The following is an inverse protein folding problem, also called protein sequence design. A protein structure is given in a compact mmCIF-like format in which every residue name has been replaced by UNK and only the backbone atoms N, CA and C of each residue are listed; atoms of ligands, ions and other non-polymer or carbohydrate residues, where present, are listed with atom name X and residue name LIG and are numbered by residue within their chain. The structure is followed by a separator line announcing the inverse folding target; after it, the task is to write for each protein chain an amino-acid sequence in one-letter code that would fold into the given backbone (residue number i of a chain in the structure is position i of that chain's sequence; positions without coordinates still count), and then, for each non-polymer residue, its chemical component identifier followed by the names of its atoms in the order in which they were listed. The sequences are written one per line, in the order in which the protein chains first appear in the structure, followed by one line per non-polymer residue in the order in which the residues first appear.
data_IF_195037022590
#
_entry.id   IF_195037022590
#
_cell.length_a   1.000
_cell.length_b   1.000
_cell.length_c   1.000
_cell.angle_alpha   90.00
_cell.angle_beta   90.00
_cell.angle_gamma   90.00
#
_symmetry.space_group_name_H-M   'P 1'
#
loop_
_entity.id
_entity.type
_entity.pdbx_description
1 polymer ?
#
# COMPACT_ATOMS: atom_id res chain seq x y z
N UNK A 1 46.63 54.00 -2.22
CA UNK A 1 46.38 52.23 -2.08
C UNK A 1 44.43 52.38 -1.45
N UNK A 2 43.91 51.44 -1.32
CA UNK A 2 43.55 50.77 -2.77
C UNK A 2 42.11 50.89 -3.09
N UNK A 3 41.81 51.85 -4.14
CA UNK A 3 41.71 50.51 -5.53
C UNK A 3 40.06 49.78 -5.09
N UNK A 4 38.74 50.48 -5.58
CA UNK A 4 37.43 50.02 -5.31
C UNK A 4 37.60 48.74 -7.25
N UNK A 5 37.24 47.72 -7.17
CA UNK A 5 37.05 47.09 -8.41
C UNK A 5 36.16 46.60 -8.57
N UNK A 6 35.14 46.91 -9.82
CA UNK A 6 34.51 45.77 -10.78
C UNK A 6 32.96 45.46 -10.41
N UNK A 7 32.04 45.87 -10.73
CA UNK A 7 31.27 46.03 -12.07
C UNK A 7 31.41 44.63 -12.69
N UNK A 8 30.40 44.12 -13.07
CA UNK A 8 29.66 43.75 -14.33
C UNK A 8 28.80 42.65 -14.35
N UNK A 9 27.39 43.29 -13.80
CA UNK A 9 26.25 42.76 -14.29
C UNK A 9 25.89 42.58 -15.73
N UNK A 10 25.87 41.52 -16.46
CA UNK A 10 25.64 41.06 -17.88
C UNK A 10 25.28 39.22 -18.02
N UNK A 11 24.58 39.09 -18.13
CA UNK A 11 23.72 37.71 -18.72
C UNK A 11 22.55 37.91 -19.94
N UNK A 12 22.64 38.35 -21.32
CA UNK A 12 21.58 38.97 -21.65
C UNK A 12 22.07 37.87 -23.40
N UNK A 13 20.40 37.12 -23.50
CA UNK A 13 20.52 36.60 -25.10
C UNK A 13 20.90 35.24 -25.19
N UNK A 14 21.10 33.84 -25.70
CA UNK A 14 19.38 34.04 -26.88
C UNK A 14 19.12 32.78 -26.75
N UNK A 15 17.88 32.02 -27.05
CA UNK A 15 16.90 32.47 -28.63
C UNK A 15 17.01 31.55 -29.55
N UNK A 16 16.33 30.39 -29.31
CA UNK A 16 15.50 29.86 -30.36
C UNK A 16 13.93 28.87 -29.77
N UNK A 17 13.06 29.12 -30.36
CA UNK A 17 12.40 29.24 -31.75
C UNK A 17 11.87 27.63 -32.17
N UNK A 18 11.57 27.55 -31.20
CA UNK A 18 10.51 26.24 -32.21
C UNK A 18 9.14 26.86 -32.92
N UNK A 19 8.63 26.92 -33.67
CA UNK A 19 7.36 27.39 -34.53
C UNK A 19 6.87 25.82 -34.47
N UNK A 20 5.36 26.25 -34.08
CA UNK A 20 4.32 25.80 -34.97
C UNK A 20 4.21 24.57 -35.81
N UNK A 21 3.91 23.20 -35.70
CA UNK A 21 3.84 22.35 -36.02
C UNK A 21 1.91 22.50 -35.44
N UNK A 22 1.49 23.26 -35.96
CA UNK A 22 -0.53 22.67 -36.00
C UNK A 22 -1.17 22.22 -37.61
N UNK A 23 -1.29 21.27 -37.48
CA UNK A 23 -2.23 20.99 -38.21
C UNK A 23 -2.36 19.47 -38.64
N UNK A 24 -3.24 18.46 -38.35
CA UNK A 24 -3.73 17.20 -38.66
C UNK A 24 -2.99 16.36 -38.17
N UNK A 25 -3.96 15.55 -37.51
CA UNK A 25 -4.39 14.31 -36.93
C UNK A 25 -5.41 13.99 -36.49
N UNK A 26 -6.80 13.80 -37.35
CA UNK A 26 -7.77 12.56 -37.26
C UNK A 26 -8.41 12.83 -36.07
N UNK A 27 -9.78 13.33 -36.54
CA UNK A 27 -10.80 13.31 -35.29
C UNK A 27 -11.57 11.82 -36.19
N UNK A 28 -11.21 10.81 -35.21
CA UNK A 28 -11.34 9.65 -35.80
C UNK A 28 -13.35 9.40 -35.19
N UNK A 29 -14.05 9.72 -36.29
CA UNK A 29 -15.48 9.67 -35.94
C UNK A 29 -15.73 8.03 -36.03
N UNK A 30 -16.97 7.87 -34.94
CA UNK A 30 -17.28 6.52 -34.86
C UNK A 30 -16.87 5.84 -34.11
N UNK A 31 -17.52 4.86 -33.13
CA UNK A 31 -18.96 4.45 -32.72
C UNK A 31 -19.51 4.54 -31.50
N UNK A 32 -20.64 4.82 -31.51
CA UNK A 32 -21.52 4.15 -30.09
C UNK A 32 -21.33 3.33 -29.98
N UNK A 33 -20.61 2.51 -29.76
CA UNK A 33 -20.57 0.88 -29.19
C UNK A 33 -21.56 1.46 -27.60
N UNK A 34 -23.01 1.04 -27.95
CA UNK A 34 -23.87 1.16 -27.25
C UNK A 34 -23.52 -0.17 -26.51
N UNK A 35 -22.92 -0.21 -24.77
CA UNK A 35 -22.85 -1.20 -24.24
C UNK A 35 -23.92 -2.15 -23.82
N UNK A 36 -24.36 -3.00 -24.16
CA UNK A 36 -25.59 -3.85 -24.15
C UNK A 36 -25.37 -4.65 -23.76
N UNK A 37 -25.41 -4.31 -22.22
CA UNK A 37 -25.20 -5.64 -21.21
C UNK A 37 -26.34 -6.51 -21.29
N UNK A 38 -26.13 -7.27 -21.54
CA UNK A 38 -27.04 -9.10 -22.05
C UNK A 38 -27.48 -9.23 -20.76
N UNK A 39 -28.42 -8.60 -20.03
CA UNK A 39 -28.47 -9.53 -18.69
C UNK A 39 -29.16 -11.09 -18.60
N UNK A 40 -28.47 -11.41 -19.63
CA UNK A 40 -28.95 -13.24 -19.78
C UNK A 40 -27.96 -14.02 -18.99
N UNK A 41 -26.18 -13.07 -18.39
CA UNK A 41 -25.43 -13.70 -18.28
C UNK A 41 -25.44 -14.12 -16.72
N UNK A 42 -26.48 -12.92 -15.88
CA UNK A 42 -26.89 -13.47 -14.16
C UNK A 42 -28.01 -14.30 -14.22
N UNK A 43 -28.60 -15.09 -15.13
CA UNK A 43 -29.39 -16.38 -14.56
C UNK A 43 -28.84 -17.11 -14.08
N UNK A 44 -27.69 -17.73 -13.91
CA UNK A 44 -26.47 -18.39 -13.14
C UNK A 44 -27.35 -18.25 -11.63
N UNK A 45 -27.05 -17.08 -11.19
CA UNK A 45 -27.20 -17.02 -9.47
C UNK A 45 -28.94 -17.26 -9.22
N UNK A 46 -29.67 -17.15 -10.39
CA UNK A 46 -31.16 -17.49 -10.16
C UNK A 46 -32.06 -18.50 -10.48
N UNK A 47 -30.92 -19.55 -10.41
CA UNK A 47 -31.64 -20.90 -11.22
C UNK A 47 -31.21 -21.83 -9.94
N UNK A 48 -30.28 -21.84 -8.74
CA UNK A 48 -30.05 -22.43 -7.58
C UNK A 48 -31.32 -22.78 -6.74
N UNK A 49 -32.65 -22.41 -6.74
CA UNK A 49 -33.77 -22.34 -6.01
C UNK A 49 -34.87 -23.59 -6.15
N UNK A 50 -34.93 -24.36 -7.00
CA UNK A 50 -35.56 -25.28 -7.24
C UNK A 50 -35.00 -26.44 -7.39
N UNK A 51 -33.89 -26.84 -6.89
CA UNK A 51 -33.67 -28.12 -6.54
C UNK A 51 -34.23 -28.46 -5.14
N UNK A 52 -35.22 -28.50 -5.02
CA UNK A 52 -35.80 -29.50 -4.05
C UNK A 52 -35.50 -30.53 -4.12
N UNK A 53 -34.42 -31.13 -3.20
CA UNK A 53 -34.26 -32.32 -2.46
C UNK A 53 -35.17 -33.27 -2.29
N UNK A 54 -35.60 -33.89 -3.44
CA UNK A 54 -36.76 -35.68 -2.51
C UNK A 54 -36.10 -36.24 -1.79
N UNK A 55 -36.56 -36.59 -0.59
CA UNK A 55 -36.15 -37.46 0.61
C UNK A 55 -36.61 -38.60 0.44
N UNK A 56 -35.69 -39.33 -0.90
CA UNK A 56 -35.90 -40.92 -0.73
C UNK A 56 -35.25 -42.00 -0.94
N UNK A 57 -34.20 -42.01 -0.45
CA UNK A 57 -33.34 -42.91 0.01
C UNK A 57 -33.50 -43.45 1.82
N UNK A 58 -33.50 -44.60 1.93
CA UNK A 58 -33.64 -45.30 3.05
C UNK A 58 -32.38 -45.40 3.85
N UNK A 59 -32.54 -45.13 5.08
CA UNK A 59 -30.80 -45.49 5.91
C UNK A 59 -30.24 -46.12 5.74
N UNK A 60 -29.03 -46.27 4.65
CA UNK A 60 -28.03 -47.12 4.47
C UNK A 60 -27.13 -47.09 5.73
N UNK A 61 -27.18 -47.96 6.87
CA UNK A 61 -26.11 -47.80 7.79
C UNK A 61 -24.91 -48.63 7.69
N UNK A 62 -24.12 -47.66 6.42
CA UNK A 62 -22.83 -47.84 5.93
C UNK A 62 -21.48 -47.05 6.88
N UNK A 63 -21.98 -47.00 7.79
CA UNK A 63 -21.38 -46.68 8.80
C UNK A 63 -19.84 -47.75 9.34
N UNK A 64 -19.78 -48.83 9.19
CA UNK A 64 -18.87 -49.88 9.41
C UNK A 64 -17.76 -49.53 8.29
N UNK A 65 -16.83 -48.47 8.79
CA UNK A 65 -15.53 -47.48 8.27
C UNK A 65 -14.68 -47.90 9.39
N UNK A 66 -15.21 -47.80 10.92
CA UNK A 66 -13.98 -47.68 12.16
C UNK A 66 -14.38 -49.03 12.62
N UNK A 67 -14.30 -50.48 11.93
CA UNK A 67 -13.90 -51.54 12.49
C UNK A 67 -12.16 -51.95 12.28
N UNK A 68 -11.82 -50.75 11.39
CA UNK A 68 -10.06 -50.48 11.94
C UNK A 68 -9.29 -50.70 12.97
N UNK A 69 -8.89 -51.82 13.75
CA UNK A 69 -8.12 -51.32 15.14
C UNK A 69 -5.98 -50.63 14.91
N UNK A 70 -7.14 -49.05 14.81
CA UNK A 70 -5.82 -47.94 15.17
C UNK A 70 -6.51 -47.35 16.23
N UNK A 71 -5.87 -47.97 17.36
CA UNK A 71 -6.14 -47.34 18.73
C UNK A 71 -5.24 -46.06 18.80
N UNK A 72 -4.78 -45.07 17.98
CA UNK A 72 -4.11 -44.63 18.08
C UNK A 72 -4.52 -43.24 18.67
N UNK A 73 -5.82 -42.95 18.70
CA UNK A 73 -6.23 -42.09 19.71
C UNK A 73 -5.92 -42.19 21.52
N UNK A 74 -5.69 -43.08 21.87
CA UNK A 74 -5.37 -43.33 22.73
C UNK A 74 -4.88 -42.71 24.07
N UNK A 75 -3.87 -41.98 22.87
CA UNK A 75 -2.90 -41.44 23.52
C UNK A 75 -3.25 -39.89 23.84
N UNK A 76 -4.35 -39.20 23.19
CA UNK A 76 -5.20 -38.14 23.93
C UNK A 76 -4.82 -37.98 26.13
N UNK A 77 -3.76 -37.81 26.08
CA UNK A 77 -3.64 -37.59 28.00
C UNK A 77 -4.46 -36.05 28.18
N UNK A 78 -5.77 -36.21 28.22
CA UNK A 78 -6.41 -34.68 29.06
C UNK A 78 -5.26 -34.55 29.58
N UNK A 79 -4.65 -34.00 29.67
CA UNK A 79 -3.37 -33.01 30.33
C UNK A 79 -4.63 -31.57 31.03
N UNK A 80 -5.01 -32.23 32.36
CA UNK A 80 -5.61 -30.86 32.73
C UNK A 80 -5.04 -29.64 32.58
N UNK A 81 -5.93 -28.54 32.03
CA UNK A 81 -5.36 -27.25 31.68
C UNK A 81 -4.52 -26.56 32.97
N UNK A 82 -3.67 -26.34 32.21
CA UNK A 82 -2.40 -25.78 33.36
C UNK A 82 -2.98 -25.10 34.27
N UNK A 83 -2.91 -24.70 35.60
CA UNK A 83 -3.37 -23.76 36.21
C UNK A 83 -3.10 -22.63 36.14
N UNK A 84 -4.37 -21.65 35.71
CA UNK A 84 -4.52 -19.98 35.37
C UNK A 84 -2.82 -19.72 35.55
N UNK A 85 -1.90 -19.34 35.19
CA UNK A 85 -0.63 -18.53 35.38
C UNK A 85 -1.26 -17.69 35.90
N UNK A 86 -0.85 -17.35 37.51
CA UNK A 86 -0.62 -16.04 37.77
C UNK A 86 -1.07 -15.07 37.21
N UNK A 87 -0.90 -14.13 37.53
CA UNK A 87 -1.13 -12.65 36.35
C UNK A 87 0.02 -12.58 36.34
N UNK A 88 0.44 -12.57 34.83
CA UNK A 88 1.46 -12.10 34.52
C UNK A 88 2.03 -10.39 35.22
N UNK A 89 3.13 -10.67 35.82
CA UNK A 89 3.68 -9.02 36.66
C UNK A 89 3.15 -7.80 35.19
N UNK A 90 2.70 -7.24 35.64
CA UNK A 90 2.74 -6.01 34.33
C UNK A 90 4.64 -5.58 33.49
N UNK A 91 4.05 -6.52 32.27
CA UNK A 91 5.35 -5.88 31.52
C UNK A 91 5.95 -4.54 31.81
N UNK A 92 7.19 -4.23 32.16
CA UNK A 92 8.00 -2.98 32.41
C UNK A 92 7.85 -2.29 31.35
N UNK A 93 6.98 -0.86 32.11
CA UNK A 93 6.87 0.09 31.25
C UNK A 93 7.96 0.89 30.49
N UNK A 94 8.06 0.09 29.34
CA UNK A 94 9.40 0.78 28.20
C UNK A 94 9.43 2.16 28.42
N UNK A 95 10.77 2.23 29.01
CA UNK A 95 10.73 4.28 29.04
C UNK A 95 10.81 4.43 27.57
N UNK A 96 10.21 5.85 27.68
CA UNK A 96 9.84 6.34 26.80
C UNK A 96 10.96 6.92 25.83
N UNK A 97 11.20 5.91 25.21
CA UNK A 97 12.66 6.74 24.00
C UNK A 97 11.63 7.68 23.47
N UNK A 98 12.48 8.94 23.80
CA UNK A 98 12.01 10.13 23.58
C UNK A 98 13.01 9.93 22.13
N UNK A 99 11.85 9.90 20.74
CA UNK A 99 12.93 9.78 19.57
C UNK A 99 13.33 11.77 18.97
N UNK A 100 14.55 12.10 18.33
CA UNK A 100 14.72 12.76 17.51
C UNK A 100 14.04 13.33 16.40
N UNK A 101 12.57 12.53 16.51
CA UNK A 101 11.38 12.83 15.67
C UNK A 101 10.36 14.01 16.30
N UNK A 102 10.40 14.53 17.46
CA UNK A 102 9.41 15.67 17.72
C UNK A 102 10.16 17.18 16.67
N UNK A 103 10.15 17.35 16.64
CA UNK A 103 10.20 18.31 15.34
C UNK A 103 10.12 18.15 14.28
N UNK A 104 9.69 16.79 13.57
CA UNK A 104 10.01 16.44 11.98
C UNK A 104 8.04 16.74 11.73
N UNK A 105 7.99 17.47 11.04
CA UNK A 105 6.75 17.76 10.41
C UNK A 105 6.09 16.58 9.97
N UNK A 106 4.86 16.60 10.33
CA UNK A 106 4.35 15.25 9.68
C UNK A 106 3.76 15.28 8.53
N UNK A 107 3.51 13.97 7.13
CA UNK A 107 3.65 13.91 6.21
C UNK A 107 4.83 14.88 4.98
N UNK A 108 5.84 15.06 5.86
CA UNK A 108 7.16 15.44 5.07
C UNK A 108 8.14 14.41 4.22
N UNK A 109 8.79 14.58 3.50
CA UNK A 109 9.94 13.91 2.89
C UNK A 109 11.33 13.92 3.77
N UNK A 110 11.20 13.39 5.14
CA UNK A 110 11.99 13.71 6.15
C UNK A 110 13.20 12.15 6.07
N UNK A 111 12.36 10.69 5.88
CA UNK A 111 12.57 9.74 5.82
C UNK A 111 13.19 8.61 4.09
N UNK A 112 14.32 7.98 3.94
CA UNK A 112 14.91 7.53 3.22
C UNK A 112 13.85 6.34 2.62
N UNK A 113 13.62 6.13 1.64
CA UNK A 113 13.22 4.80 0.87
C UNK A 113 14.37 3.66 0.89
N UNK A 114 13.76 2.71 1.61
CA UNK A 114 14.96 1.31 1.10
C UNK A 114 14.20 0.59 0.31
N UNK A 115 15.45 0.50 -0.76
CA UNK A 115 14.61 -0.22 -1.72
C UNK A 115 15.52 -1.86 -1.69
N UNK A 116 14.91 -2.86 -1.43
CA UNK A 116 15.98 -4.21 -1.29
C UNK A 116 15.39 -5.19 -2.37
N UNK A 117 15.96 -5.66 -3.35
CA UNK A 117 16.17 -7.11 -3.88
C UNK A 117 14.65 -8.23 -3.33
N UNK A 118 13.69 -8.64 -4.06
CA UNK A 118 12.78 -9.71 -3.49
C UNK A 118 12.68 -10.73 -4.43
N UNK A 119 12.74 -10.42 -5.80
CA UNK A 119 12.98 -11.86 -6.94
C UNK A 119 13.43 -11.37 -8.21
N UNK A 120 13.61 -12.47 -8.93
CA UNK A 120 13.77 -11.88 -10.18
C UNK A 120 13.22 -10.73 -11.29
N UNK A 121 13.52 -10.02 -11.10
CA UNK A 121 12.83 -8.44 -11.58
C UNK A 121 11.85 -7.86 -10.90
N UNK A 122 12.36 -8.25 -9.19
CA UNK A 122 11.32 -7.25 -8.80
C UNK A 122 12.04 -7.02 -7.73
N UNK A 123 11.51 -5.77 -6.84
CA UNK A 123 12.29 -5.09 -5.57
C UNK A 123 11.31 -4.85 -4.93
N UNK A 124 11.70 -4.97 -3.32
CA UNK A 124 10.42 -4.31 -2.20
C UNK A 124 11.03 -2.88 -1.80
N UNK A 125 10.05 -1.90 -1.98
CA UNK A 125 10.36 -0.23 -1.74
C UNK A 125 9.65 -0.92 -0.67
N UNK A 126 10.38 0.03 0.73
CA UNK A 126 9.81 0.45 2.21
C UNK A 126 10.08 1.62 2.24
N UNK A 127 9.45 2.88 2.43
CA UNK A 127 9.18 3.92 3.05
C UNK A 127 8.71 4.41 3.90
N UNK A 128 9.55 4.72 5.52
CA UNK A 128 8.90 4.93 6.41
C UNK A 128 8.20 6.44 6.18
N UNK A 129 6.75 6.75 7.15
CA UNK A 129 5.94 8.05 6.38
C UNK A 129 5.80 8.54 8.05
N UNK A 130 6.23 9.49 8.23
CA UNK A 130 6.03 9.54 9.95
C UNK A 130 4.30 10.26 9.18
N UNK A 131 3.14 10.48 10.33
CA UNK A 131 1.93 10.22 9.83
C UNK A 131 1.16 11.60 10.55
N UNK A 132 1.86 11.52 12.22
CA UNK A 132 1.01 12.32 13.40
C UNK A 132 2.46 12.39 14.04
N UNK A 133 2.72 13.54 14.50
CA UNK A 133 3.63 13.83 15.94
C UNK A 133 2.81 13.50 17.44
N UNK A 134 1.05 13.46 17.24
CA UNK A 134 0.19 13.62 18.36
C UNK A 134 -1.36 12.87 17.44
N UNK A 135 -2.08 13.41 18.37
CA UNK A 135 -3.17 12.85 17.68
C UNK A 135 -4.25 14.25 17.35
N UNK A 136 -3.66 15.24 17.79
CA UNK A 136 -4.25 16.59 17.01
C UNK A 136 -4.05 16.79 15.55
N UNK A 137 -2.89 15.95 15.13
CA UNK A 137 -2.28 16.02 13.40
C UNK A 137 -3.36 15.47 12.64
N UNK A 138 -4.33 14.12 13.17
CA UNK A 138 -5.09 14.20 12.55
C UNK A 138 -6.37 14.44 12.24
N UNK A 139 -6.91 15.11 12.06
CA UNK A 139 -8.54 16.26 11.83
C UNK A 139 -9.37 14.76 11.79
N UNK A 140 -9.03 13.91 10.50
CA UNK A 140 -9.84 13.13 9.64
C UNK A 140 -9.38 12.11 9.42
N UNK A 141 -9.43 10.85 9.22
CA UNK A 141 -9.58 9.59 8.29
C UNK A 141 -8.92 9.80 7.00
N UNK A 142 -7.77 9.28 6.66
CA UNK A 142 -7.15 8.87 5.37
C UNK A 142 -6.32 8.63 5.20
N UNK A 143 -6.57 7.80 3.21
CA UNK A 143 -5.53 6.76 2.72
C UNK A 143 -4.41 7.28 2.56
N UNK A 144 -3.32 7.05 3.54
CA UNK A 144 -1.93 6.91 2.92
C UNK A 144 -1.59 6.16 1.55
N UNK A 145 -1.10 6.86 0.11
CA UNK A 145 -0.87 6.20 -0.73
C UNK A 145 0.18 6.51 -1.39
N UNK A 146 1.18 5.25 -1.55
CA UNK A 146 2.57 5.30 -2.00
C UNK A 146 2.88 4.70 -3.37
N UNK A 147 2.62 5.45 -4.36
CA UNK A 147 2.74 4.77 -5.88
C UNK A 147 4.31 4.70 -5.91
N UNK A 148 4.84 3.91 -6.90
CA UNK A 148 6.29 3.13 -7.61
C UNK A 148 5.89 3.28 -9.11
N UNK A 149 6.79 4.38 -9.32
CA UNK A 149 6.78 4.47 -11.04
C UNK A 149 8.49 3.76 -11.57
N UNK A 150 8.51 3.69 -12.33
CA UNK A 150 10.02 3.28 -13.39
C UNK A 150 9.81 3.31 -14.80
N UNK A 151 10.66 4.38 -15.38
CA UNK A 151 10.33 5.30 -16.36
C UNK A 151 9.21 6.27 -17.06
N UNK A 152 8.74 6.70 -15.77
CA UNK A 152 7.54 7.87 -15.78
C UNK A 152 6.39 6.68 -15.46
N UNK A 153 6.59 5.04 -15.82
CA UNK A 153 4.76 4.54 -15.59
C UNK A 153 4.96 3.92 -14.50
N UNK A 154 3.49 4.32 -13.46
CA UNK A 154 2.95 3.54 -12.43
C UNK A 154 3.52 1.96 -12.31
N UNK A 155 4.21 1.07 -11.69
CA UNK A 155 4.53 -0.27 -11.92
C UNK A 155 3.72 -0.96 -10.94
N UNK A 156 3.30 -0.01 -9.49
CA UNK A 156 2.57 -0.83 -8.40
C UNK A 156 2.31 0.48 -7.18
N UNK A 157 1.24 0.20 -6.42
CA UNK A 157 1.03 0.93 -5.83
C UNK A 157 0.63 0.41 -4.57
N UNK A 158 0.40 0.91 -3.40
CA UNK A 158 -0.04 0.35 -1.52
C UNK A 158 -0.49 1.81 -1.23
N UNK A 159 -2.07 1.34 -0.74
CA UNK A 159 -2.62 1.97 0.58
C UNK A 159 -2.78 1.63 1.40
N UNK A 160 -3.01 2.72 2.63
CA UNK A 160 -2.85 2.53 3.86
C UNK A 160 -3.79 3.01 4.62
N UNK A 161 -5.23 3.01 5.20
CA UNK A 161 -5.78 3.70 6.04
C UNK A 161 -4.85 4.14 7.30
N UNK A 162 -5.06 5.59 7.28
CA UNK A 162 -4.89 5.94 8.63
C UNK A 162 -6.13 6.45 9.62
N UNK A 163 -6.34 5.98 10.49
CA UNK A 163 -7.64 6.46 11.28
C UNK A 163 -6.82 7.37 12.51
N UNK A 164 -8.04 8.35 13.10
CA UNK A 164 -7.36 9.13 14.45
C UNK A 164 -7.54 7.93 15.53
N UNK A 165 -8.18 7.13 15.55
CA UNK A 165 -8.00 5.64 16.47
C UNK A 165 -6.71 5.16 16.61
N UNK A 166 -6.18 5.04 14.93
CA UNK A 166 -4.66 4.39 15.23
C UNK A 166 -3.27 5.39 16.05
N UNK A 167 -3.60 6.66 15.80
CA UNK A 167 -2.97 7.76 16.04
C UNK A 167 -2.14 7.58 17.73
N UNK A 168 -0.75 7.65 18.04
CA UNK A 168 -0.47 7.63 19.31
C UNK A 168 -0.75 9.14 19.66
N UNK A 169 -1.49 8.98 21.13
CA UNK A 169 -2.15 10.25 21.96
C UNK A 169 -0.71 11.18 22.16
N UNK A 170 0.58 10.40 22.77
CA UNK A 170 1.91 10.51 22.95
C UNK A 170 3.02 10.56 22.58
N UNK A 171 2.89 10.18 21.45
CA UNK A 171 4.52 10.18 20.73
C UNK A 171 4.09 9.77 18.96
N UNK A 172 4.83 10.29 18.23
CA UNK A 172 4.82 9.85 16.92
C UNK A 172 4.39 8.60 16.52
N UNK A 173 3.12 8.64 15.16
CA UNK A 173 3.07 7.63 14.61
C UNK A 173 3.54 7.45 13.09
N UNK A 174 4.18 6.19 13.46
CA UNK A 174 5.02 5.81 11.67
C UNK A 174 3.89 4.73 11.28
N UNK A 175 4.22 5.35 10.24
CA UNK A 175 3.16 4.00 8.75
C UNK A 175 4.12 3.96 7.96
N UNK A 176 4.78 2.42 7.28
CA UNK A 176 5.71 1.90 6.54
C UNK A 176 4.77 1.81 4.93
N UNK A 177 4.80 2.53 4.12
CA UNK A 177 4.74 2.21 2.90
C UNK A 177 5.57 0.35 2.43
N UNK A 178 4.69 -0.20 2.05
CA UNK A 178 5.81 -1.51 1.57
C UNK A 178 5.26 -1.97 0.69
N UNK A 179 5.81 -2.28 -0.42
CA UNK A 179 5.17 -2.33 -2.05
C UNK A 179 6.20 -3.52 -2.79
N UNK A 180 5.81 -4.39 -3.35
CA UNK A 180 6.45 -5.17 -4.34
C UNK A 180 6.44 -4.21 -5.80
N UNK A 181 7.45 -4.06 -6.50
CA UNK A 181 7.12 -2.86 -7.42
C UNK A 181 8.67 -4.41 -8.84
N UNK A 182 7.79 -4.33 -10.03
CA UNK A 182 8.20 -5.06 -10.62
C UNK A 182 9.28 -3.82 -11.54
N UNK A 183 10.33 -4.68 -11.76
CA UNK A 183 12.12 -3.47 -12.37
C UNK A 183 12.40 -4.51 -13.34
N UNK A 184 12.67 -3.71 -14.89
CA UNK A 184 12.98 -4.57 -16.03
C UNK A 184 14.48 -4.74 -16.20
N UNK A 185 15.21 -4.24 -15.09
CA UNK A 185 16.59 -4.46 -15.36
C UNK A 185 17.23 -4.54 -14.03
N UNK A 186 18.16 -5.11 -13.84
CA UNK A 186 19.22 -5.03 -12.65
C UNK A 186 19.31 -4.07 -11.46
N UNK A 187 19.42 -2.48 -12.28
CA UNK A 187 19.57 -1.87 -12.14
C UNK A 187 18.95 -0.44 -12.63
N UNK A 188 18.97 0.29 -11.49
CA UNK A 188 17.58 2.03 -12.20
C UNK A 188 17.22 2.57 -11.34
N UNK A 189 16.85 3.49 -11.62
CA UNK A 189 15.89 4.64 -10.43
C UNK A 189 14.34 4.50 -10.54
N UNK A 190 13.71 4.16 -9.56
CA UNK A 190 12.86 4.46 -8.99
C UNK A 190 12.52 5.65 -8.81
N UNK A 191 10.69 5.94 -9.01
CA UNK A 191 10.03 7.39 -8.41
C UNK A 191 9.18 6.86 -7.45
N UNK A 192 9.53 7.35 -5.81
CA UNK A 192 8.03 6.78 -5.05
C UNK A 192 7.08 8.19 -4.84
N UNK A 193 5.97 8.11 -5.30
CA UNK A 193 5.53 9.46 -5.24
C UNK A 193 4.35 8.77 -3.92
N UNK A 194 4.24 10.01 -2.70
CA UNK A 194 3.21 9.62 -1.52
C UNK A 194 1.96 11.13 -1.91
N UNK A 195 0.95 10.21 -1.70
CA UNK A 195 -0.24 11.03 -2.09
C UNK A 195 -1.11 10.86 -0.76
N UNK A 196 -2.06 11.80 -0.18
CA UNK A 196 -2.94 11.41 0.73
C UNK A 196 -4.62 12.01 0.20
N UNK A 197 -5.36 10.69 0.53
CA UNK A 197 -6.62 11.19 0.22
C UNK A 197 -8.03 11.00 1.41
N UNK A 198 -8.52 12.40 1.38
CA UNK A 198 -9.77 12.44 2.94
C UNK A 198 -11.30 11.91 1.91
N UNK A 199 -11.98 10.90 2.40
CA UNK A 199 -13.03 11.22 2.48
C UNK A 199 -13.95 10.84 1.03
N UNK A 200 -12.88 9.91 0.42
CA UNK A 200 -13.24 9.77 -0.90
C UNK A 200 -12.64 10.60 -2.05
N UNK A 201 -12.43 12.38 -1.78
CA UNK A 201 -11.90 13.17 -3.02
C UNK A 201 -10.66 12.62 -3.56
N UNK A 202 -10.30 13.49 -4.46
CA UNK A 202 -8.63 13.12 -5.07
C UNK A 202 -7.51 13.16 -4.70
N UNK A 203 -6.51 12.67 -4.17
CA UNK A 203 -5.40 12.06 -3.52
C UNK A 203 -4.64 13.40 -3.81
N UNK A 204 -4.48 14.61 -2.75
CA UNK A 204 -3.72 15.34 -2.65
C UNK A 204 -1.81 14.87 -2.68
N UNK A 205 -1.21 15.14 -3.55
CA UNK A 205 0.06 14.94 -3.54
C UNK A 205 0.85 15.69 -2.66
N UNK A 206 1.54 14.59 -1.59
CA UNK A 206 2.51 14.84 -0.87
C UNK A 206 3.64 15.45 -1.08
N UNK A 207 4.92 14.63 -1.64
CA UNK A 207 5.76 14.36 -2.47
C UNK A 207 6.49 13.41 -2.92
N UNK A 208 7.24 13.55 -3.43
CA UNK A 208 8.02 12.35 -4.54
C UNK A 208 9.21 12.78 -4.57
N UNK A 209 9.93 11.08 -4.45
CA UNK A 209 11.50 11.08 -4.51
C UNK A 209 11.68 9.74 -5.39
N UNK A 210 13.33 10.29 -5.53
CA UNK A 210 14.26 9.13 -6.49
C UNK A 210 14.64 8.07 -5.76
N UNK A 211 14.69 6.80 -5.54
CA UNK A 211 15.60 5.47 -5.15
C UNK A 211 16.21 5.05 -6.58
N UNK A 212 17.33 4.92 -6.33
CA UNK A 212 17.98 3.51 -7.18
C UNK A 212 17.70 2.38 -6.25
N UNK A 213 18.00 1.41 -7.17
CA UNK A 213 17.85 -0.56 -7.07
C UNK A 213 19.36 -1.07 -7.73
N UNK A 214 19.63 -1.79 -6.89
CA UNK A 214 20.48 -2.97 -7.66
C UNK A 214 19.67 -4.40 -7.07
N UNK A 215 19.75 -5.09 -8.29
CA UNK A 215 19.67 -6.91 -7.50
C UNK A 215 20.61 -7.42 -7.67
#
# INVERSE_FOLDING_TARGET
MPRISLVSLALLLSGAAFAQDADELLLADSTDDEIVIDDSEFEFLRNNKDSALKPDAAPVDDFDMFDGEDNEFSDFTLTAPPAPAAPAAPAPTAAPVAPAALDIAPLTDTFSATVRPADAGSVVVELPVMVAAGASDVSADFWLIGEVYVGGQKVAETRQLITGAGVSAHGPTMSFLKVQAPVPAAKGQLEVRVSRAVGGAAPEALYARTASWSL
#
